data_IF_806176342557
#
_entry.id   IF_806176342557
#
_cell.length_a   1.000
_cell.length_b   1.000
_cell.length_c   1.000
_cell.angle_alpha   90.00
_cell.angle_beta   90.00
_cell.angle_gamma   90.00
#
_symmetry.space_group_name_H-M   'P 1'
#
loop_
_entity.id
_entity.type
_entity.pdbx_description
1 polymer ?
#
# COMPACT_ATOMS: atom_id res chain seq x y z
N UNK A 1 3.75 15.53 -1.64
CA UNK A 1 3.10 14.54 -2.86
C UNK A 1 3.66 13.37 -1.63
N UNK A 2 2.05 12.29 -2.74
CA UNK A 2 2.26 10.86 -1.91
C UNK A 2 3.22 10.49 -2.76
N UNK A 3 3.30 8.81 -1.78
CA UNK A 3 4.50 8.01 -2.72
C UNK A 3 3.68 6.62 -1.64
N UNK A 4 3.60 5.45 -2.24
CA UNK A 4 3.37 4.25 -1.96
C UNK A 4 5.37 3.41 -1.91
N UNK A 5 5.84 2.86 -0.57
CA UNK A 5 6.19 2.14 -0.26
C UNK A 5 6.38 0.87 -0.27
N UNK A 6 6.62 -0.22 -1.14
CA UNK A 6 6.50 -1.72 -1.45
C UNK A 6 7.66 -2.03 -1.09
N UNK A 7 7.22 -3.25 0.18
CA UNK A 7 8.68 -4.21 0.61
C UNK A 7 8.04 -5.46 0.65
N UNK A 8 9.19 -6.60 -0.21
CA UNK A 8 8.45 -7.91 -0.17
C UNK A 8 8.83 -8.85 1.04
N UNK A 9 9.23 -9.96 0.92
CA UNK A 9 9.51 -10.55 2.03
C UNK A 9 10.81 -10.88 2.39
N UNK A 10 11.88 -10.30 1.58
CA UNK A 10 13.28 -10.37 0.99
C UNK A 10 13.88 -8.72 1.12
N UNK A 11 12.96 -8.21 1.86
CA UNK A 11 13.23 -6.61 1.92
C UNK A 11 13.46 -6.15 0.33
N UNK A 12 13.17 -6.62 -0.39
CA UNK A 12 13.56 -5.38 -1.23
C UNK A 12 12.65 -4.60 -1.37
N UNK A 13 12.67 -3.00 -1.79
CA UNK A 13 11.79 -1.81 -1.26
C UNK A 13 11.77 -1.31 -2.96
N UNK A 14 10.81 -0.64 -3.13
CA UNK A 14 10.36 -0.08 -4.38
C UNK A 14 9.09 1.24 -4.07
N UNK A 15 9.64 2.08 -4.73
CA UNK A 15 8.68 3.54 -4.18
C UNK A 15 7.89 3.97 -5.45
N UNK A 16 6.91 4.32 -5.60
CA UNK A 16 5.85 4.42 -6.84
C UNK A 16 5.09 5.45 -6.04
N UNK A 17 5.52 6.71 -6.89
CA UNK A 17 4.68 8.33 -6.83
C UNK A 17 3.56 8.11 -7.33
N UNK A 18 2.71 7.96 -6.39
CA UNK A 18 1.19 8.45 -6.38
C UNK A 18 0.56 9.78 -7.22
N UNK A 19 0.75 9.81 -8.56
CA UNK A 19 0.71 10.79 -8.93
C UNK A 19 -1.41 10.65 -9.42
N UNK A 20 -1.88 9.14 -9.50
CA UNK A 20 -2.59 9.17 -10.01
C UNK A 20 -4.04 9.31 -8.94
N UNK A 21 -5.69 9.10 -8.93
CA UNK A 21 -6.71 9.17 -7.95
C UNK A 21 -7.15 7.40 -7.80
N UNK A 22 -6.36 6.52 -8.84
CA UNK A 22 -6.62 5.41 -8.24
C UNK A 22 -5.36 4.12 -8.55
N UNK A 23 -5.25 2.73 -8.04
CA UNK A 23 -4.59 2.01 -8.54
C UNK A 23 -4.88 0.92 -7.90
N UNK A 24 -4.65 0.37 -9.55
CA UNK A 24 -5.08 -1.15 -9.19
C UNK A 24 -3.88 -2.37 -8.57
N UNK A 25 -3.98 -2.74 -7.44
CA UNK A 25 -3.10 -3.74 -7.05
C UNK A 25 -3.14 -5.50 -7.45
N UNK A 26 -2.23 -6.06 -7.77
CA UNK A 26 -3.02 -7.41 -7.56
C UNK A 26 -1.54 -8.01 -8.37
N UNK A 27 -1.87 -9.36 -9.06
CA UNK A 27 -1.05 -10.18 -9.65
C UNK A 27 -0.97 -10.20 -10.97
N UNK A 28 -2.37 -9.94 -11.50
CA UNK A 28 -2.40 -10.05 -13.01
C UNK A 28 -1.63 -8.50 -13.54
N UNK A 29 -1.15 -8.48 -14.70
CA UNK A 29 -0.12 -7.71 -15.49
C UNK A 29 -1.02 -6.21 -16.04
N UNK A 30 -2.58 -6.65 -15.97
CA UNK A 30 -3.82 -5.20 -15.98
C UNK A 30 -3.63 -4.35 -14.42
N UNK A 31 -3.22 -4.92 -13.56
CA UNK A 31 -2.91 -3.99 -12.45
C UNK A 31 -1.79 -2.68 -12.64
N UNK A 32 -2.23 -1.23 -12.01
CA UNK A 32 -1.09 -0.61 -12.09
C UNK A 32 0.02 -1.02 -11.50
N UNK A 33 -0.14 -1.48 -9.84
CA UNK A 33 0.75 -2.12 -8.99
C UNK A 33 0.76 -3.18 -9.32
N UNK A 34 1.60 -4.04 -9.89
CA UNK A 34 1.81 -5.43 -9.79
C UNK A 34 2.97 -6.44 -9.15
N UNK A 35 2.03 -7.39 -7.93
CA UNK A 35 2.82 -8.07 -6.97
C UNK A 35 2.97 -9.21 -7.30
N UNK A 36 3.93 -10.17 -7.96
CA UNK A 36 4.06 -11.10 -8.34
C UNK A 36 3.78 -12.85 -7.74
N UNK A 37 3.99 -12.41 -6.31
CA UNK A 37 3.77 -13.30 -5.35
C UNK A 37 2.87 -14.86 -5.39
N UNK A 38 2.38 -15.67 -5.13
CA UNK A 38 1.49 -16.60 -5.42
C UNK A 38 0.59 -16.03 -4.28
N UNK A 39 0.65 -15.45 -3.16
CA UNK A 39 -0.72 -15.46 -2.32
C UNK A 39 -0.89 -13.96 -2.75
N UNK A 40 -0.92 -13.42 -3.80
CA UNK A 40 -1.34 -12.36 -3.73
C UNK A 40 -2.49 -12.48 -5.40
N UNK A 41 -3.60 -12.21 -4.93
CA UNK A 41 -4.83 -12.58 -5.88
C UNK A 41 -4.45 -11.89 -7.05
N UNK A 42 -5.04 -12.32 -8.23
CA UNK A 42 -5.34 -11.35 -9.52
C UNK A 42 -5.23 -10.05 -9.35
N UNK A 43 -6.79 -9.55 -8.83
CA UNK A 43 -7.08 -8.16 -8.72
C UNK A 43 -7.31 -8.43 -7.03
N UNK A 44 -6.20 -7.83 -6.32
CA UNK A 44 -6.16 -8.42 -5.09
C UNK A 44 -6.68 -6.71 -4.13
N UNK A 45 -6.85 -5.18 -4.30
CA UNK A 45 -7.39 -4.71 -3.68
C UNK A 45 -7.28 -2.81 -4.79
N UNK A 46 -7.60 -2.18 -4.28
CA UNK A 46 -7.91 -0.93 -5.08
C UNK A 46 -7.34 0.20 -4.06
N UNK A 47 -6.11 1.06 -4.44
CA UNK A 47 -5.94 2.11 -3.95
C UNK A 47 -6.76 3.31 -4.38
N UNK A 48 -7.58 4.03 -3.74
CA UNK A 48 -8.03 5.14 -4.11
C UNK A 48 -8.08 6.62 -3.57
N UNK A 49 -7.79 7.49 -4.22
CA UNK A 49 -7.64 9.08 -3.37
C UNK A 49 -9.09 9.67 -2.72
N UNK A 50 -8.76 9.97 -1.08
CA UNK A 50 -10.31 10.26 -0.78
C UNK A 50 -9.70 11.43 -0.11
N UNK A 51 -9.88 12.70 -0.57
CA UNK A 51 -9.53 14.09 -0.31
C UNK A 51 -8.07 14.16 0.18
N UNK A 52 -7.55 14.18 1.37
CA UNK A 52 -6.65 14.63 2.00
C UNK A 52 -5.99 13.50 1.82
N UNK A 53 -6.33 12.26 1.96
CA UNK A 53 -6.09 11.14 2.28
C UNK A 53 -6.47 9.64 1.13
N UNK A 54 -6.62 8.28 1.32
CA UNK A 54 -6.55 7.28 0.48
C UNK A 54 -7.07 6.27 1.28
N UNK A 55 -8.58 5.46 0.27
CA UNK A 55 -8.84 4.46 0.73
C UNK A 55 -7.86 3.57 0.16
N UNK A 56 -8.16 2.20 0.59
CA UNK A 56 -7.93 0.82 0.68
C UNK A 56 -8.99 0.01 0.64
N UNK A 57 -9.34 -0.91 -0.78
CA UNK A 57 -10.30 -1.46 -0.88
C UNK A 57 -10.27 -3.36 -1.34
N UNK A 58 -10.24 -3.96 -0.46
CA UNK A 58 -10.33 -5.34 -0.85
C UNK A 58 -10.90 -5.74 -1.80
N UNK A 59 -10.58 -6.12 -3.31
CA UNK A 59 -11.33 -6.53 -3.91
C UNK A 59 -11.41 -8.41 -4.33
N UNK A 60 -12.23 -8.54 -2.31
CA UNK A 60 -12.28 -9.95 -2.20
C UNK A 60 -11.32 -10.90 -2.72
N UNK A 61 -10.32 -10.68 -2.21
CA UNK A 61 -8.86 -11.16 -2.37
C UNK A 61 -8.58 -12.41 -1.34
N UNK A 62 -8.01 -13.45 -1.62
CA UNK A 62 -8.18 -14.79 -1.30
C UNK A 62 -7.38 -14.70 0.25
N UNK A 63 -6.26 -14.08 0.33
CA UNK A 63 -5.79 -13.99 1.78
C UNK A 63 -5.73 -12.59 2.29
N UNK A 64 -6.47 -11.91 1.58
CA UNK A 64 -7.36 -10.39 1.89
C UNK A 64 -5.81 -9.30 2.24
N UNK A 65 -6.33 -8.15 3.07
CA UNK A 65 -5.84 -7.13 3.21
C UNK A 65 -5.92 -6.76 4.37
N UNK A 66 -4.63 -6.29 5.28
CA UNK A 66 -4.90 -6.27 6.77
C UNK A 66 -3.95 -4.31 6.38
N UNK A 67 -4.26 -3.63 7.14
CA UNK A 67 -4.09 -2.38 7.37
C UNK A 67 -3.52 -2.19 8.70
N UNK A 68 -2.65 -2.09 9.77
CA UNK A 68 -2.14 -2.39 10.93
C UNK A 68 -2.56 -3.36 11.63
N UNK A 69 -2.37 -4.73 10.77
CA UNK A 69 -2.55 -5.75 11.42
C UNK A 69 -4.03 -6.02 11.68
N UNK A 70 -5.07 -5.28 11.13
CA UNK A 70 -6.68 -4.90 11.26
C UNK A 70 -7.26 -5.74 9.94
N UNK A 71 -8.10 -6.66 9.26
CA UNK A 71 -8.18 -6.99 8.01
C UNK A 71 -9.13 -6.03 7.66
N UNK A 72 -8.97 -5.53 6.23
CA UNK A 72 -10.02 -4.91 5.66
C UNK A 72 -11.29 -5.76 5.20
N UNK A 73 -12.11 -5.41 5.61
CA UNK A 73 -13.43 -6.21 5.48
C UNK A 73 -14.37 -5.66 4.18
N UNK A 74 -14.07 -4.59 3.84
CA UNK A 74 -14.14 -3.98 2.71
C UNK A 74 -13.41 -2.69 1.94
N UNK A 75 -13.22 -1.45 2.67
CA UNK A 75 -12.99 -0.08 2.89
C UNK A 75 -12.45 -0.04 3.94
N UNK A 76 -10.95 0.54 3.73
CA UNK A 76 -10.86 1.14 4.95
C UNK A 76 -9.61 2.62 4.73
N UNK A 77 -9.65 3.10 5.50
CA UNK A 77 -9.20 4.87 5.48
C UNK A 77 -7.56 4.39 5.30
N UNK A 78 -6.91 5.05 4.94
CA UNK A 78 -5.67 5.66 4.57
C UNK A 78 -5.11 6.82 5.26
N UNK A 79 -3.96 7.07 6.23
CA UNK A 79 -3.55 8.15 6.25
C UNK A 79 -1.79 7.64 6.27
N UNK A 80 -1.01 9.20 6.31
CA UNK A 80 0.08 9.31 6.50
C UNK A 80 0.62 7.82 7.58
N UNK A 81 2.04 7.18 7.29
CA UNK A 81 2.22 6.20 7.68
C UNK A 81 1.59 5.13 7.85
N UNK A 82 0.57 4.85 7.74
CA UNK A 82 -0.39 3.68 7.42
C UNK A 82 0.05 2.08 7.07
N UNK A 83 0.37 1.35 7.80
CA UNK A 83 1.18 -0.17 6.78
C UNK A 83 0.10 -1.09 6.42
N UNK A 84 0.40 -1.32 5.40
CA UNK A 84 -1.26 -2.05 4.50
C UNK A 84 -0.33 -3.69 4.53
N UNK A 85 -0.46 -4.45 4.66
CA UNK A 85 -0.39 -5.84 4.95
C UNK A 85 -1.08 -6.40 3.37
N UNK A 86 -0.57 -7.34 2.21
CA UNK A 86 -1.20 -8.14 1.14
C UNK A 86 -0.14 -9.31 0.99
N UNK A 87 -0.35 -10.58 1.54
CA UNK A 87 0.22 -11.35 1.62
C UNK A 87 1.54 -11.25 2.27
N UNK A 88 2.67 -11.44 1.49
CA UNK A 88 3.75 -10.95 2.21
C UNK A 88 4.42 -9.94 1.94
N UNK A 89 3.72 -9.08 1.40
CA UNK A 89 4.48 -7.47 0.64
C UNK A 89 3.72 -6.47 1.90
N UNK A 90 4.26 -5.90 2.28
CA UNK A 90 4.22 -4.52 3.24
C UNK A 90 4.13 -3.33 2.31
N UNK A 91 3.18 -2.03 2.50
CA UNK A 91 2.49 -1.31 1.75
C UNK A 91 2.76 -0.17 2.63
N UNK A 92 3.24 0.93 2.32
CA UNK A 92 2.95 2.01 3.79
C UNK A 92 2.70 3.29 2.67
N UNK A 93 1.70 4.26 2.40
CA UNK A 93 1.34 5.26 2.13
C UNK A 93 2.43 6.26 2.53
N UNK A 94 3.03 7.46 2.24
CA UNK A 94 4.03 8.41 2.50
C UNK A 94 3.64 9.45 2.01
N UNK A 95 3.29 10.43 2.66
CA UNK A 95 3.16 12.20 2.21
C UNK A 95 3.96 13.36 2.50
N UNK A 96 4.97 13.18 1.81
CA UNK A 96 6.07 13.57 1.70
C UNK A 96 5.74 15.15 2.56
N UNK A 97 5.14 15.75 2.05
CA UNK A 97 4.80 16.98 2.78
C UNK A 97 4.47 17.36 4.36
N UNK A 98 4.07 16.01 4.94
CA UNK A 98 3.82 15.99 5.77
C UNK A 98 5.18 15.76 6.91
N UNK A 99 6.24 14.88 6.46
CA UNK A 99 7.11 14.57 6.81
C UNK A 99 8.15 15.59 7.55
N UNK A 100 7.95 17.25 7.10
CA UNK A 100 9.12 18.00 7.46
C UNK A 100 9.64 17.97 8.53
N UNK A 101 8.72 17.05 9.77
CA UNK A 101 9.16 16.82 11.12
C UNK A 101 10.16 16.28 11.38
N UNK A 102 11.38 16.06 12.08
CA UNK A 102 12.04 15.38 12.67
C UNK A 102 11.94 14.38 12.74
N UNK A 103 10.58 13.81 12.65
CA UNK A 103 10.29 12.64 13.28
C UNK A 103 10.90 11.66 11.79
N UNK A 104 11.80 10.66 11.95
CA UNK A 104 12.20 10.15 11.05
C UNK A 104 11.29 8.68 11.21
N UNK A 105 10.47 8.46 9.75
CA UNK A 105 9.91 7.29 9.28
C UNK A 105 10.30 6.14 10.09
N UNK A 106 9.83 5.44 10.16
CA UNK A 106 10.40 4.09 10.72
C UNK A 106 11.02 3.49 9.95
N UNK A 107 10.11 3.84 8.10
CA UNK A 107 11.02 3.50 6.83
C UNK A 107 12.17 3.83 6.78
N UNK A 108 12.27 5.24 7.07
CA UNK A 108 13.70 5.53 6.87
C UNK A 108 14.76 4.90 8.11
N UNK A 109 14.32 5.07 9.15
CA UNK A 109 15.19 4.12 9.74
C UNK A 109 15.63 2.79 9.36
N UNK A 110 14.60 2.11 8.84
CA UNK A 110 15.15 0.23 8.69
C UNK A 110 16.56 0.50 7.81
N UNK A 111 16.43 0.93 7.19
CA UNK A 111 18.10 1.64 6.33
C UNK A 111 19.22 1.51 6.96
#
# INVERSE_FOLDING_TARGET
MWKLAIEDDQSNKTVVNLVRDDYSIGRSEENTVRLTERNISRHHAVLRRNGSGWLIEDKNSYNGCFVNGVRVSDVHRLDHGDLVQLGDYRLEVVDETVSAGPCPSTFVTVM
#
